data_IF_238815173699
#
_entry.id   IF_238815173699
#
_cell.length_a   1.000
_cell.length_b   1.000
_cell.length_c   1.000
_cell.angle_alpha   90.00
_cell.angle_beta   90.00
_cell.angle_gamma   90.00
#
_symmetry.space_group_name_H-M   'P 1'
#
loop_
_entity.id
_entity.type
_entity.pdbx_description
1 polymer ?
#
# COMPACT_ATOMS: atom_id res chain seq x y z
N UNK A 1 -18.88 23.64 35.17
CA UNK A 1 -19.36 23.84 33.75
C UNK A 1 -18.47 24.90 32.82
N UNK A 2 -17.55 23.69 31.86
CA UNK A 2 -16.79 23.94 31.01
C UNK A 2 -16.82 23.11 29.45
N UNK A 3 -17.55 23.77 28.28
CA UNK A 3 -18.11 23.36 27.40
C UNK A 3 -16.68 23.82 27.18
N UNK A 4 -16.24 22.39 26.42
CA UNK A 4 -15.33 22.68 25.60
C UNK A 4 -15.62 22.13 23.86
N UNK A 5 -16.60 22.67 23.35
CA UNK A 5 -16.89 22.93 22.05
C UNK A 5 -15.49 22.68 21.26
N UNK A 6 -14.95 21.09 21.15
CA UNK A 6 -13.69 21.04 20.19
C UNK A 6 -14.64 21.12 18.90
N UNK A 7 -14.78 22.57 18.42
CA UNK A 7 -15.28 22.73 16.77
C UNK A 7 -13.88 21.84 16.05
N UNK A 8 -13.99 20.83 15.50
CA UNK A 8 -13.16 20.54 14.48
C UNK A 8 -13.03 21.27 13.37
N UNK A 9 -12.37 22.09 13.24
CA UNK A 9 -12.02 22.40 11.93
C UNK A 9 -12.53 22.38 10.65
N UNK A 10 -13.33 22.17 10.16
CA UNK A 10 -13.61 21.60 8.36
C UNK A 10 -12.16 21.78 7.97
N UNK A 11 -11.59 20.51 7.59
CA UNK A 11 -9.96 20.54 6.61
C UNK A 11 -10.41 20.86 5.30
N UNK A 12 -10.46 21.94 4.58
CA UNK A 12 -10.73 22.40 3.44
C UNK A 12 -9.41 21.91 2.44
N UNK A 13 -9.49 20.63 1.58
CA UNK A 13 -8.27 20.47 0.73
C UNK A 13 -8.18 21.05 -0.44
N UNK A 14 -7.09 21.66 -0.93
CA UNK A 14 -6.73 22.06 -2.68
C UNK A 14 -6.99 21.46 -3.52
N UNK A 15 -6.90 21.47 -5.07
CA UNK A 15 -6.69 20.22 -5.98
C UNK A 15 -5.55 19.37 -5.52
N UNK A 16 -4.10 20.28 -5.17
CA UNK A 16 -2.74 19.61 -4.90
C UNK A 16 -2.98 18.24 -4.16
N UNK A 17 -3.86 18.78 -2.53
CA UNK A 17 -4.07 17.92 -1.64
C UNK A 17 -4.65 16.75 -1.92
N UNK A 18 -5.89 16.97 -2.84
CA UNK A 18 -6.45 15.87 -3.76
C UNK A 18 -5.97 14.93 -4.50
N UNK A 19 -4.85 15.46 -5.30
CA UNK A 19 -3.77 14.71 -6.21
C UNK A 19 -3.37 13.50 -5.08
N UNK A 20 -2.28 14.11 -4.40
CA UNK A 20 -1.27 13.59 -3.65
C UNK A 20 -1.96 12.43 -2.98
N UNK A 21 -3.62 12.78 -2.17
CA UNK A 21 -4.24 12.00 -1.90
C UNK A 21 -4.58 10.45 -2.49
N UNK A 22 -5.39 11.00 -3.89
CA UNK A 22 -5.77 10.11 -4.82
C UNK A 22 -5.45 9.71 -5.70
N UNK A 23 -3.63 9.91 -5.59
CA UNK A 23 -2.93 9.41 -6.70
C UNK A 23 -3.33 9.80 -8.23
N UNK A 24 -4.06 11.01 -8.37
CA UNK A 24 -4.93 11.22 -9.85
C UNK A 24 -3.85 12.70 -10.12
N UNK A 25 -3.92 12.59 -11.44
CA UNK A 25 -2.96 14.09 -11.93
C UNK A 25 -4.27 15.12 -11.88
N UNK A 26 -3.77 16.49 -11.12
CA UNK A 26 -4.81 17.51 -11.02
C UNK A 26 -5.54 17.83 -12.31
N UNK A 27 -5.01 17.88 -13.27
CA UNK A 27 -5.54 17.76 -14.96
C UNK A 27 -6.89 16.76 -14.51
N UNK A 28 -6.89 15.29 -14.12
CA UNK A 28 -7.51 14.83 -14.08
C UNK A 28 -8.85 15.08 -13.21
N UNK A 29 -8.08 15.71 -11.52
CA UNK A 29 -9.48 16.00 -10.82
C UNK A 29 -10.32 17.00 -11.18
N UNK A 30 -10.01 18.26 -11.81
CA UNK A 30 -10.41 19.45 -12.48
C UNK A 30 -10.99 19.07 -13.37
N UNK A 31 -11.01 17.99 -14.46
CA UNK A 31 -11.97 17.46 -15.34
C UNK A 31 -13.16 16.36 -14.84
N UNK A 32 -12.56 15.76 -13.75
CA UNK A 32 -14.03 15.04 -12.88
C UNK A 32 -14.89 16.10 -12.31
N UNK A 33 -14.04 16.87 -11.45
CA UNK A 33 -15.15 18.11 -10.99
C UNK A 33 -16.02 18.78 -11.82
N UNK A 34 -15.67 18.76 -12.92
CA UNK A 34 -16.26 19.77 -14.14
C UNK A 34 -17.23 18.98 -14.49
N UNK A 35 -16.94 17.58 -14.67
CA UNK A 35 -18.38 16.47 -14.97
C UNK A 35 -19.29 16.22 -14.19
N UNK A 36 -18.51 16.06 -12.62
CA UNK A 36 -19.59 16.00 -11.32
C UNK A 36 -20.40 17.31 -11.30
N UNK A 37 -19.91 18.44 -11.51
CA UNK A 37 -20.70 19.54 -11.41
C UNK A 37 -21.65 19.68 -12.51
N UNK A 38 -22.02 19.44 -13.88
CA UNK A 38 -22.34 19.00 -15.03
C UNK A 38 -23.79 18.21 -14.49
N UNK A 39 -23.33 17.23 -13.21
CA UNK A 39 -24.25 16.65 -12.80
C UNK A 39 -25.04 16.22 -11.33
N UNK A 40 -25.40 17.59 -11.02
CA UNK A 40 -25.53 18.60 -10.24
C UNK A 40 -25.12 18.29 -8.96
N UNK A 41 -23.18 17.77 -8.76
CA UNK A 41 -22.31 17.80 -7.70
C UNK A 41 -22.22 19.12 -7.49
N UNK A 42 -22.64 19.68 -6.01
CA UNK A 42 -21.67 20.96 -5.79
C UNK A 42 -20.64 20.45 -4.81
N UNK A 43 -19.67 21.53 -5.36
CA UNK A 43 -18.36 21.67 -4.37
C UNK A 43 -18.59 22.86 -3.89
N UNK A 44 -17.71 23.01 -2.91
CA UNK A 44 -17.60 24.42 -2.41
C UNK A 44 -16.84 25.27 -2.57
N UNK A 45 -16.88 26.33 -2.87
CA UNK A 45 -15.90 27.54 -3.55
C UNK A 45 -15.18 28.66 -3.06
N UNK A 46 -14.23 28.92 -3.07
CA UNK A 46 -14.12 30.17 -2.23
C UNK A 46 -13.15 31.34 -3.63
N UNK A 47 -14.41 31.58 -4.05
CA UNK A 47 -14.41 32.41 -5.63
C UNK A 47 -14.44 31.60 -6.98
N UNK A 48 -13.29 30.95 -7.67
CA UNK A 48 -13.25 30.41 -9.01
C UNK A 48 -12.62 29.29 -8.30
N UNK A 49 -11.56 29.03 -6.88
CA UNK A 49 -11.32 27.91 -6.65
C UNK A 49 -11.91 26.91 -5.85
N UNK A 50 -11.72 25.96 -6.22
CA UNK A 50 -12.69 24.39 -5.55
C UNK A 50 -12.07 23.89 -4.51
N UNK A 51 -13.36 24.23 -3.16
CA UNK A 51 -11.88 23.59 -1.38
C UNK A 51 -12.72 22.37 -1.80
N UNK A 52 -12.10 21.01 -1.57
CA UNK A 52 -12.58 19.60 -1.52
C UNK A 52 -12.71 19.20 0.33
N UNK A 53 -13.89 18.41 0.29
CA UNK A 53 -13.97 17.86 1.51
C UNK A 53 -12.85 16.97 1.54
N UNK A 54 -13.08 15.63 2.59
CA UNK A 54 -12.88 14.54 2.83
C UNK A 54 -13.98 13.66 1.67
N UNK A 55 -15.27 13.83 1.71
CA UNK A 55 -16.30 13.55 0.68
C UNK A 55 -16.08 13.39 -0.49
N UNK A 56 -15.03 14.40 -0.68
CA UNK A 56 -15.03 14.74 -2.40
C UNK A 56 -13.68 13.67 -2.78
N UNK A 57 -12.75 13.79 -1.79
CA UNK A 57 -11.76 12.75 -2.11
C UNK A 57 -12.26 11.09 -2.31
N UNK A 58 -13.61 10.86 -1.73
CA UNK A 58 -14.33 9.41 -1.72
C UNK A 58 -14.58 9.13 -3.08
N UNK A 59 -15.45 10.46 -3.65
CA UNK A 59 -16.29 10.59 -4.61
C UNK A 59 -15.29 10.61 -5.84
N UNK A 60 -13.88 10.92 -5.53
CA UNK A 60 -12.68 10.77 -6.74
C UNK A 60 -12.68 9.51 -6.79
N UNK A 61 -11.59 8.65 -5.69
CA UNK A 61 -11.69 7.29 -5.32
C UNK A 61 -12.47 6.48 -6.40
N UNK A 62 -13.67 6.69 -5.87
CA UNK A 62 -14.86 5.75 -6.11
C UNK A 62 -14.97 5.88 -8.02
N UNK A 63 -14.89 6.88 -8.47
CA UNK A 63 -14.99 7.39 -9.83
C UNK A 63 -13.67 6.81 -10.78
N UNK A 64 -12.41 6.50 -9.86
CA UNK A 64 -11.38 6.04 -10.06
C UNK A 64 -11.22 4.63 -10.75
N UNK A 65 -12.17 4.43 -9.42
CA UNK A 65 -12.24 2.78 -9.33
C UNK A 65 -12.92 2.05 -10.28
N UNK A 66 -14.17 2.48 -10.55
CA UNK A 66 -15.45 2.38 -11.66
C UNK A 66 -14.70 2.57 -12.99
N UNK A 67 -13.89 3.43 -13.40
CA UNK A 67 -13.53 3.21 -14.62
C UNK A 67 -12.23 2.57 -14.84
N UNK A 68 -11.13 2.13 -14.12
CA UNK A 68 -10.30 0.84 -13.95
C UNK A 68 -10.93 -0.02 -14.15
N UNK A 69 -11.93 -0.50 -13.38
CA UNK A 69 -12.80 -2.09 -13.09
C UNK A 69 -13.81 -1.89 -14.99
N UNK A 70 -14.21 -0.95 -15.73
CA UNK A 70 -15.19 -1.14 -16.28
C UNK A 70 -14.79 -0.90 -17.71
N UNK A 71 -13.86 -0.16 -17.69
CA UNK A 71 -13.34 0.91 -18.87
C UNK A 71 -14.59 1.68 -19.46
N UNK A 72 -15.20 2.01 -18.45
CA UNK A 72 -16.60 2.85 -18.95
C UNK A 72 -16.05 4.46 -19.37
N UNK A 73 -17.10 5.10 -20.46
CA UNK A 73 -16.77 6.77 -19.95
C UNK A 73 -16.80 7.16 -19.04
N UNK A 74 -16.60 8.50 -19.25
CA UNK A 74 -16.13 9.32 -17.69
C UNK A 74 -17.53 9.82 -17.09
N UNK A 75 -18.84 10.01 -18.22
CA UNK A 75 -19.83 10.90 -18.39
C UNK A 75 -20.53 9.69 -17.23
N UNK A 76 -20.70 8.26 -17.98
CA UNK A 76 -20.99 7.09 -17.65
C UNK A 76 -20.82 6.93 -16.19
N UNK A 77 -19.28 7.00 -15.79
CA UNK A 77 -19.42 6.46 -14.54
C UNK A 77 -19.78 7.36 -13.59
N UNK A 78 -19.85 8.91 -14.07
CA UNK A 78 -20.37 9.96 -13.07
C UNK A 78 -21.90 9.88 -12.72
N UNK A 79 -22.76 9.23 -13.63
CA UNK A 79 -24.36 9.07 -14.01
C UNK A 79 -24.63 7.62 -13.08
N UNK A 80 -23.44 6.97 -13.07
CA UNK A 80 -23.42 5.73 -12.06
C UNK A 80 -23.60 5.98 -10.59
N UNK A 81 -22.68 7.00 -10.51
CA UNK A 81 -21.91 7.65 -9.22
C UNK A 81 -22.76 8.35 -8.56
N UNK A 82 -23.68 9.05 -9.15
CA UNK A 82 -24.98 10.31 -8.92
C UNK A 82 -26.11 9.32 -8.90
N UNK A 83 -26.09 8.31 -9.62
CA UNK A 83 -27.71 8.06 -9.02
C UNK A 83 -27.51 6.78 -8.17
N UNK A 84 -26.39 6.27 -7.44
CA UNK A 84 -26.15 5.89 -6.33
C UNK A 84 -26.45 6.83 -4.83
N UNK A 85 -25.68 7.93 -5.35
CA UNK A 85 -26.08 8.40 -4.39
C UNK A 85 -27.12 9.33 -4.21
N UNK A 86 -28.09 9.91 -5.30
CA UNK A 86 -29.16 10.12 -4.96
C UNK A 86 -30.56 8.81 -4.33
N UNK A 87 -30.34 7.63 -5.02
CA UNK A 87 -30.97 6.80 -4.13
C UNK A 87 -30.36 6.47 -2.87
N UNK A 88 -29.21 6.65 -2.06
CA UNK A 88 -28.69 6.50 -1.11
C UNK A 88 -29.54 8.17 -0.09
N UNK A 89 -29.68 9.12 -0.70
CA UNK A 89 -30.50 10.20 -0.55
C UNK A 89 -32.28 10.12 -0.59
N UNK A 90 -32.37 9.51 -1.01
CA UNK A 90 -34.16 9.06 -1.12
C UNK A 90 -34.45 8.22 -0.70
N UNK A 91 -33.46 7.11 -0.05
CA UNK A 91 -34.39 5.82 0.81
C UNK A 91 -34.45 6.69 2.39
N UNK A 92 -32.90 7.55 3.02
CA UNK A 92 -33.10 8.29 3.77
C UNK A 92 -34.60 9.22 3.72
N UNK A 93 -34.60 9.96 2.94
CA UNK A 93 -35.95 11.29 2.49
C UNK A 93 -37.24 10.52 2.99
N UNK A 94 -37.57 9.16 2.11
CA UNK A 94 -38.28 8.30 2.21
C UNK A 94 -38.81 7.44 3.66
N UNK A 95 -37.60 7.52 4.26
CA UNK A 95 -37.40 7.04 5.75
C UNK A 95 -38.20 7.90 6.73
N UNK A 96 -38.06 9.20 6.46
CA UNK A 96 -38.51 10.41 7.29
C UNK A 96 -40.16 10.31 7.23
N UNK A 97 -40.89 10.08 5.64
CA UNK A 97 -42.30 10.85 5.99
C UNK A 97 -42.94 9.27 5.85
N UNK A 98 -42.49 7.69 6.01
CA UNK A 98 -42.81 6.38 6.41
C UNK A 98 -43.16 6.62 7.68
N UNK A 99 -42.78 6.76 8.86
CA UNK A 99 -42.85 6.62 9.84
C UNK A 99 -44.54 6.89 10.56
N UNK A 100 -45.31 7.62 10.39
CA UNK A 100 -46.40 8.34 10.32
C UNK A 100 -47.84 7.16 9.62
N UNK A 101 -46.73 6.00 9.10
CA UNK A 101 -47.84 4.80 8.78
C UNK A 101 -47.45 3.32 8.85
N UNK A 102 -47.99 2.67 10.02
CA UNK A 102 -48.05 1.55 10.01
C UNK A 102 -47.38 0.49 9.96
N UNK A 103 -46.31 0.24 10.71
CA UNK A 103 -45.16 -0.97 10.42
C UNK A 103 -45.99 -1.89 10.60
N UNK A 104 -45.90 -2.95 9.75
CA UNK A 104 -46.33 -4.46 10.20
C UNK A 104 -45.57 -5.14 10.27
N UNK A 105 -45.78 -6.26 11.42
CA UNK A 105 -44.77 -7.33 11.71
C UNK A 105 -43.89 -8.17 10.80
N UNK A 106 -44.24 -8.21 9.55
CA UNK A 106 -43.60 -8.70 8.35
C UNK A 106 -42.33 -7.76 8.33
N UNK A 107 -42.71 -6.47 8.43
CA UNK A 107 -41.18 -5.30 7.84
C UNK A 107 -39.96 -5.87 9.36
N UNK A 108 -40.49 -6.29 10.82
CA UNK A 108 -39.61 -5.95 11.78
C UNK A 108 -38.55 -7.25 11.64
N UNK A 109 -39.65 -8.38 10.87
CA UNK A 109 -39.17 -9.68 10.80
C UNK A 109 -37.90 -10.04 9.82
N UNK A 110 -38.51 -9.25 8.65
CA UNK A 110 -37.13 -8.85 7.87
C UNK A 110 -36.06 -8.18 7.90
N UNK A 111 -37.07 -7.00 8.53
CA UNK A 111 -35.35 -6.39 9.06
C UNK A 111 -34.18 -6.90 9.93
N UNK A 112 -34.64 -7.87 11.25
CA UNK A 112 -34.12 -8.68 12.21
C UNK A 112 -33.52 -9.67 11.39
N UNK A 113 -33.66 -10.62 9.90
CA UNK A 113 -33.30 -11.49 9.31
C UNK A 113 -31.79 -10.85 8.72
N UNK A 114 -32.26 -9.63 8.31
CA UNK A 114 -30.82 -8.65 7.34
C UNK A 114 -30.12 -8.32 8.74
N UNK A 115 -30.40 -7.63 9.57
CA UNK A 115 -29.66 -7.23 10.86
C UNK A 115 -28.94 -8.71 11.49
N UNK A 116 -28.99 -9.67 11.01
CA UNK A 116 -28.62 -11.33 11.72
C UNK A 116 -27.56 -11.40 10.47
N UNK A 117 -27.68 -11.59 9.00
CA UNK A 117 -27.21 -11.28 8.13
C UNK A 117 -25.98 -10.71 8.34
N UNK A 118 -26.05 -9.40 8.28
CA UNK A 118 -24.76 -8.45 8.47
C UNK A 118 -24.06 -8.83 9.61
N UNK A 119 -24.55 -9.15 10.52
CA UNK A 119 -23.85 -9.52 11.58
C UNK A 119 -23.07 -10.98 11.48
N UNK A 120 -23.23 -11.68 10.81
CA UNK A 120 -22.79 -13.22 10.85
C UNK A 120 -21.62 -12.38 9.63
N UNK A 121 -21.88 -12.01 8.37
CA UNK A 121 -20.75 -11.17 7.95
C UNK A 121 -19.74 -10.29 8.20
N UNK A 122 -19.82 -9.72 9.27
CA UNK A 122 -19.46 -8.84 10.07
C UNK A 122 -17.85 -9.54 10.85
N UNK A 123 -18.95 -10.81 11.09
CA UNK A 123 -17.97 -11.61 11.86
C UNK A 123 -16.56 -12.62 11.26
N UNK A 124 -17.41 -12.59 9.63
CA UNK A 124 -16.91 -14.01 8.82
C UNK A 124 -15.59 -12.42 8.40
N UNK A 125 -15.95 -11.37 8.07
CA UNK A 125 -14.72 -10.37 8.04
C UNK A 125 -13.97 -10.23 8.99
N UNK A 126 -14.18 -10.22 9.94
CA UNK A 126 -13.47 -9.83 11.63
C UNK A 126 -12.64 -11.43 11.53
N UNK A 127 -13.56 -12.53 11.42
CA UNK A 127 -12.53 -13.80 11.27
C UNK A 127 -11.18 -14.13 10.45
N UNK A 128 -11.35 -13.43 9.21
CA UNK A 128 -10.62 -13.30 7.54
C UNK A 128 -9.83 -12.45 8.01
N UNK A 129 -9.74 -11.13 9.16
CA UNK A 129 -8.96 -10.04 8.50
C UNK A 129 -7.96 -10.51 10.05
N UNK A 130 -8.19 -11.35 11.15
CA UNK A 130 -7.35 -11.73 12.11
C UNK A 130 -6.76 -12.88 11.40
N UNK A 131 -7.21 -13.74 10.17
CA UNK A 131 -6.83 -14.37 9.85
C UNK A 131 -5.10 -13.90 8.93
N UNK A 132 -5.34 -12.66 7.99
CA UNK A 132 -4.54 -12.19 7.09
C UNK A 132 -3.45 -11.87 8.35
N UNK A 133 -3.92 -10.96 9.66
CA UNK A 133 -2.57 -10.55 10.32
C UNK A 133 -2.00 -11.29 10.90
N UNK A 134 -2.43 -12.22 11.15
CA UNK A 134 -1.69 -13.64 11.74
C UNK A 134 -0.37 -13.89 10.49
N UNK A 135 -0.76 -14.41 9.45
CA UNK A 135 -0.32 -14.54 8.21
C UNK A 135 0.82 -13.65 7.64
N UNK A 136 0.54 -12.34 7.70
CA UNK A 136 1.43 -11.05 7.40
C UNK A 136 2.57 -11.39 8.44
N UNK A 137 2.21 -11.18 9.68
CA UNK A 137 2.85 -11.39 10.84
C UNK A 137 4.18 -12.78 10.59
N UNK A 138 3.69 -13.72 10.23
CA UNK A 138 4.42 -14.78 10.46
C UNK A 138 5.46 -14.43 8.96
N UNK A 139 5.17 -14.09 7.79
CA UNK A 139 5.47 -13.47 6.86
C UNK A 139 6.68 -12.97 7.25
N UNK A 140 6.65 -11.66 8.08
CA UNK A 140 7.24 -10.94 8.40
C UNK A 140 8.23 -11.52 9.19
N UNK A 141 8.28 -11.85 10.35
CA UNK A 141 9.13 -13.08 11.04
C UNK A 141 9.99 -13.77 10.27
N UNK A 142 9.41 -14.21 8.98
CA UNK A 142 10.13 -15.11 8.29
C UNK A 142 10.87 -14.78 7.26
N UNK A 143 10.59 -13.65 6.70
CA UNK A 143 11.84 -12.62 6.10
C UNK A 143 13.06 -11.86 6.95
N UNK A 144 12.39 -11.46 8.18
CA UNK A 144 13.66 -11.17 9.06
C UNK A 144 14.72 -12.25 9.34
N UNK A 145 14.31 -13.18 9.75
CA UNK A 145 15.14 -14.86 9.63
C UNK A 145 15.51 -14.91 8.62
N UNK A 146 15.35 -14.65 6.95
CA UNK A 146 16.01 -15.18 6.19
C UNK A 146 16.90 -13.27 5.47
N UNK A 147 16.38 -12.78 5.85
CA UNK A 147 17.88 -11.83 5.87
C UNK A 147 18.70 -12.01 7.14
N UNK A 148 18.41 -12.29 8.18
CA UNK A 148 19.68 -12.62 9.60
C UNK A 148 20.55 -13.88 8.54
N UNK A 149 20.05 -14.77 8.15
CA UNK A 149 20.49 -16.15 7.63
C UNK A 149 21.41 -15.46 6.44
N UNK A 150 21.15 -14.50 5.18
CA UNK A 150 21.84 -13.93 4.17
C UNK A 150 22.76 -13.39 4.70
N UNK A 151 23.11 -12.62 5.67
CA UNK A 151 23.81 -11.90 6.31
C UNK A 151 25.06 -12.55 6.81
N UNK A 152 24.26 -13.57 7.49
CA UNK A 152 25.54 -14.49 8.17
C UNK A 152 26.24 -15.29 7.00
N UNK A 153 25.68 -15.83 5.96
CA UNK A 153 25.82 -16.41 4.98
C UNK A 153 27.28 -15.39 4.26
N UNK A 154 26.69 -14.17 3.96
CA UNK A 154 27.76 -12.75 3.55
C UNK A 154 29.25 -12.93 4.11
N UNK A 155 28.78 -12.86 5.24
CA UNK A 155 29.95 -12.85 6.71
C UNK A 155 30.75 -14.14 6.88
N UNK A 156 30.76 -15.76 6.61
CA UNK A 156 31.20 -16.58 6.12
C UNK A 156 31.73 -16.31 5.16
N UNK A 157 31.13 -16.05 3.66
CA UNK A 157 31.67 -15.98 2.29
C UNK A 157 33.11 -14.66 2.33
N UNK A 158 32.88 -13.86 2.72
CA UNK A 158 34.15 -12.90 3.12
C UNK A 158 35.04 -13.33 4.13
N UNK A 159 35.18 -14.03 4.63
CA UNK A 159 35.82 -14.94 5.59
C UNK A 159 36.77 -16.02 4.83
N UNK A 160 35.87 -16.64 3.55
CA UNK A 160 36.41 -17.44 2.67
C UNK A 160 37.54 -16.79 1.86
N UNK A 161 36.97 -15.88 1.21
CA UNK A 161 37.54 -15.26 0.42
C UNK A 161 38.95 -14.64 1.03
N UNK A 162 38.82 -14.12 2.45
CA UNK A 162 40.03 -13.18 3.09
C UNK A 162 41.07 -14.72 3.64
N UNK A 163 40.57 -15.90 4.12
CA UNK A 163 41.44 -16.76 3.95
C UNK A 163 41.89 -17.75 2.26
N UNK A 164 41.31 -17.66 1.46
CA UNK A 164 41.52 -17.77 0.14
C UNK A 164 42.78 -16.72 -0.20
N UNK A 165 42.45 -15.69 -0.03
CA UNK A 165 43.77 -14.84 -0.53
C UNK A 165 44.81 -15.16 0.04
N UNK A 166 45.15 -15.31 1.42
CA UNK A 166 45.83 -15.39 2.14
C UNK A 166 46.62 -17.04 2.03
N UNK A 167 46.02 -17.83 1.70
CA UNK A 167 46.42 -19.23 1.02
C UNK A 167 47.10 -18.55 -0.61
N UNK A 168 46.44 -17.90 -1.27
CA UNK A 168 47.18 -17.68 -2.49
C UNK A 168 48.36 -16.82 -2.03
N UNK A 169 48.46 -15.80 -1.22
CA UNK A 169 49.84 -14.98 -1.28
C UNK A 169 50.63 -15.88 -0.63
N UNK A 170 50.53 -17.06 0.22
CA UNK A 170 51.51 -17.62 0.95
C UNK A 170 52.20 -18.83 -0.11
N UNK A 171 51.33 -19.39 -0.92
CA UNK A 171 51.56 -20.02 -2.02
C UNK A 171 52.76 -19.38 -3.25
N UNK A 172 51.99 -17.99 -3.60
CA UNK A 172 52.90 -17.80 -4.33
C UNK A 172 54.55 -16.94 -3.84
N UNK A 173 54.75 -16.86 -2.19
CA UNK A 173 56.12 -16.74 -1.31
C UNK A 173 56.67 -18.12 -1.85
N UNK A 174 56.17 -19.42 -1.39
CA UNK A 174 56.52 -20.80 -1.25
C UNK A 174 57.00 -21.02 -2.92
N UNK A 175 56.24 -20.72 -4.28
CA UNK A 175 56.51 -20.67 -5.78
C UNK A 175 57.99 -19.86 -5.75
N UNK A 176 57.65 -18.51 -5.38
CA UNK A 176 59.47 -17.35 -5.68
C UNK A 176 60.53 -18.34 -4.68
N UNK A 177 60.25 -18.57 -3.44
CA UNK A 177 61.10 -19.50 -2.94
C UNK A 177 61.89 -20.64 -3.42
N UNK A 178 61.33 -21.44 -3.85
CA UNK A 178 61.28 -23.02 -4.91
C UNK A 178 62.29 -22.16 -5.94
N UNK A 179 61.55 -21.14 -6.58
CA UNK A 179 62.61 -21.02 -7.81
C UNK A 179 64.30 -20.16 -7.06
N UNK A 180 64.12 -19.51 -6.30
CA UNK A 180 65.21 -19.00 -5.83
C UNK A 180 65.85 -19.90 -5.40
N UNK A 181 65.98 -21.12 -4.89
CA UNK A 181 66.51 -22.46 -4.36
C UNK A 181 66.78 -23.24 -5.39
N UNK A 182 66.03 -23.75 -6.52
CA UNK A 182 66.57 -24.16 -7.70
C UNK A 182 67.46 -22.98 -8.48
N UNK A 183 67.49 -22.15 -8.04
CA UNK A 183 68.67 -21.38 -8.84
C UNK A 183 69.95 -21.27 -8.32
N UNK A 184 69.78 -21.68 -6.76
CA UNK A 184 71.52 -21.94 -6.49
C UNK A 184 72.50 -22.57 -7.01
N UNK A 185 74.21 -21.89 -7.53
CA UNK A 185 74.77 -22.44 -8.76
C UNK A 185 75.47 -23.62 -8.00
N UNK A 186 74.92 -24.53 -8.80
CA UNK A 186 75.64 -26.13 -8.24
C UNK A 186 76.93 -25.74 -8.27
N UNK A 187 77.46 -26.11 -6.81
CA UNK A 187 79.30 -25.58 -6.42
C UNK A 187 79.78 -26.41 -7.44
N UNK A 188 80.86 -26.02 -8.02
CA UNK A 188 81.63 -26.84 -9.30
C UNK A 188 82.91 -27.77 -8.16
N UNK A 189 82.17 -28.53 -7.79
CA UNK A 189 83.20 -29.69 -7.43
C UNK A 189 84.82 -29.28 -8.45
N UNK A 190 85.86 -28.30 -7.57
CA UNK A 190 86.88 -28.34 -8.18
C UNK A 190 87.47 -29.65 -8.25
N UNK A 191 88.68 -29.96 -8.86
CA UNK A 191 89.06 -31.29 -9.32
C UNK A 191 90.40 -30.97 -8.86
N UNK A 192 91.55 -30.55 -7.86
CA UNK A 192 92.66 -30.14 -7.57
C UNK A 192 93.26 -31.42 -7.46
N UNK A 193 93.92 -32.18 -8.35
CA UNK A 193 95.27 -33.37 -8.12
C UNK A 193 96.31 -32.84 -7.33
N UNK A 194 96.51 -33.37 -6.40
CA UNK A 194 97.85 -33.57 -5.95
C UNK A 194 97.63 -34.79 -4.97
#
# INVERSE_FOLDING_TARGET
MENRDDVVSEVYLKTIDVSRITNLAESTIRKYSLELEKQGYEFNKDGDTRLYHADDVTVFNTLKEIREKTKVSLNHAVSVLMTQHSRATQEVARSEVAVSRVQGEEEQYALQSISSEIRNFLEDIKTEFIGFRKELEIERQSNDLFKQELEAEREKNQKLEKKLDFIMTELEKLNAKADISNQEPKRKKLFGIF
#
